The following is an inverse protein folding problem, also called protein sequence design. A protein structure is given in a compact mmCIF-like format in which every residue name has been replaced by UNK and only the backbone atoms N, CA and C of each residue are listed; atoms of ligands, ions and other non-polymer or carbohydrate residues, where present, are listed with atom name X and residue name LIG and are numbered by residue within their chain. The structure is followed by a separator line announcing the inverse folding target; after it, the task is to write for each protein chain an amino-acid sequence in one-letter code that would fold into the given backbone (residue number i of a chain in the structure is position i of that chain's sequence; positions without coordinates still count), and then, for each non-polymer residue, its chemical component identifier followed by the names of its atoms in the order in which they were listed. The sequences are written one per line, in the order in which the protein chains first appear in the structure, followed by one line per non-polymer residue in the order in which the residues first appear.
data_IF_317428127052
#
_entry.id   IF_317428127052
#
_cell.length_a   1.000
_cell.length_b   1.000
_cell.length_c   1.000
_cell.angle_alpha   90.00
_cell.angle_beta   90.00
_cell.angle_gamma   90.00
#
_symmetry.space_group_name_H-M   'P 1'
#
loop_
_entity.id
_entity.type
_entity.pdbx_description
1 polymer ?
#
# COMPACT_ATOMS: atom_id res chain seq x y z
N UNK A 1 8.91 60.49 4.50
CA UNK A 1 9.63 60.96 5.19
C UNK A 1 9.96 60.19 5.95
N UNK A 2 10.76 59.73 6.11
CA UNK A 2 12.33 60.24 7.00
C UNK A 2 12.17 60.72 8.34
N UNK A 3 13.39 60.62 9.36
CA UNK A 3 13.87 60.95 10.37
C UNK A 3 13.28 59.90 11.34
N UNK A 4 14.73 58.92 11.56
CA UNK A 4 16.06 59.28 12.05
C UNK A 4 16.39 60.01 12.87
N UNK A 5 17.28 59.22 13.78
CA UNK A 5 18.54 60.74 14.62
C UNK A 5 17.91 60.22 16.32
N UNK A 6 18.66 59.81 16.66
CA UNK A 6 19.95 60.29 16.95
C UNK A 6 21.38 59.26 17.63
N UNK A 7 22.55 59.04 16.85
CA UNK A 7 23.86 58.76 16.88
C UNK A 7 24.33 60.15 18.22
N UNK A 8 25.23 59.83 18.75
CA UNK A 8 26.61 59.25 18.57
C UNK A 8 27.63 58.76 20.19
N UNK A 9 28.98 58.57 20.20
CA UNK A 9 30.51 59.07 19.25
C UNK A 9 30.98 57.30 19.16
N UNK A 10 31.78 57.36 18.21
CA UNK A 10 32.99 57.63 17.61
C UNK A 10 34.32 57.98 18.56
N UNK A 11 35.45 57.32 18.46
CA UNK A 11 36.50 57.62 17.93
C UNK A 11 37.40 56.53 17.52
N UNK A 12 38.64 55.68 17.15
CA UNK A 12 39.36 55.94 17.02
C UNK A 12 40.52 55.13 15.46
N UNK A 13 40.61 55.44 14.70
CA UNK A 13 41.23 54.71 13.77
C UNK A 13 43.26 54.64 13.81
N UNK A 14 43.38 53.18 12.99
CA UNK A 14 44.65 53.48 12.99
C UNK A 14 44.66 52.95 11.58
N UNK A 15 44.93 53.32 10.16
CA UNK A 15 45.35 52.56 8.97
C UNK A 15 46.51 52.64 8.63
N UNK A 16 46.93 51.29 7.95
CA UNK A 16 48.13 51.06 6.95
C UNK A 16 47.77 49.73 7.17
N UNK A 17 48.07 49.18 5.65
CA UNK A 17 48.04 49.22 4.45
C UNK A 17 48.30 47.68 3.53
N UNK A 18 47.47 47.72 2.46
CA UNK A 18 46.86 46.74 1.71
C UNK A 18 48.42 45.33 1.58
N UNK A 19 48.04 43.93 1.24
CA UNK A 19 48.63 43.39 0.26
C UNK A 19 47.43 42.32 0.63
N UNK A 20 46.68 41.10 -0.51
CA UNK A 20 46.01 40.67 -1.58
C UNK A 20 46.05 39.30 -0.47
N UNK A 21 45.88 38.63 -0.09
CA UNK A 21 45.29 37.22 -0.03
C UNK A 21 43.47 36.64 0.23
N UNK A 22 43.00 36.13 -1.05
CA UNK A 22 41.47 35.85 -0.80
C UNK A 22 41.31 34.79 0.29
N UNK A 23 40.41 34.81 0.86
CA UNK A 23 39.38 34.04 1.50
C UNK A 23 38.16 33.92 1.49
N UNK A 24 37.09 33.92 1.43
CA UNK A 24 35.90 33.86 2.12
C UNK A 24 35.42 33.09 2.71
N UNK A 25 34.96 32.76 4.03
CA UNK A 25 33.86 32.02 4.23
C UNK A 25 34.30 31.51 5.62
N UNK A 26 33.91 32.35 6.84
CA UNK A 26 33.13 31.50 7.81
C UNK A 26 31.56 31.62 8.11
N UNK A 27 30.55 31.63 7.27
CA UNK A 27 29.45 31.89 7.73
C UNK A 27 29.18 30.48 8.69
N UNK A 28 28.80 30.43 9.83
CA UNK A 28 28.25 29.45 10.26
C UNK A 28 27.38 28.66 9.33
N UNK A 29 27.41 27.75 8.37
CA UNK A 29 26.44 26.68 7.93
C UNK A 29 26.28 25.51 8.85
N UNK A 30 25.36 25.96 10.08
CA UNK A 30 24.28 24.72 10.37
C UNK A 30 24.14 23.69 9.50
N UNK A 31 25.08 23.39 9.02
CA UNK A 31 24.72 21.91 8.82
C UNK A 31 23.76 20.70 9.19
N UNK A 32 22.83 21.36 9.36
CA UNK A 32 21.92 19.86 9.84
C UNK A 32 21.93 19.05 8.70
N UNK A 33 22.83 18.01 8.99
CA UNK A 33 22.39 17.18 8.55
C UNK A 33 20.83 16.29 8.61
N UNK A 34 19.90 17.17 7.71
CA UNK A 34 18.83 16.37 7.14
C UNK A 34 19.90 15.18 6.95
N UNK A 35 19.66 13.93 7.52
CA UNK A 35 20.18 12.48 6.80
C UNK A 35 19.12 12.60 6.07
N UNK A 36 19.38 12.52 5.19
CA UNK A 36 18.01 12.23 4.05
C UNK A 36 17.70 11.00 4.33
N UNK A 37 15.93 11.44 4.80
CA UNK A 37 15.24 10.39 5.67
C UNK A 37 15.07 9.13 4.53
N UNK A 38 15.94 7.86 4.69
CA UNK A 38 15.68 6.97 4.11
C UNK A 38 14.08 7.02 4.18
N UNK A 39 13.44 7.23 2.88
CA UNK A 39 11.79 6.80 2.57
C UNK A 39 11.77 5.68 3.64
N UNK A 40 11.02 5.66 4.25
CA UNK A 40 10.72 4.51 5.41
C UNK A 40 9.97 3.25 4.42
N UNK A 41 11.05 2.55 4.72
CA UNK A 41 10.69 1.01 4.47
C UNK A 41 8.98 0.89 5.19
N UNK A 42 8.59 0.84 4.30
CA UNK A 42 6.66 0.50 5.42
C UNK A 42 6.73 -1.04 5.87
N UNK A 43 7.72 -1.79 5.51
CA UNK A 43 7.38 -2.89 5.64
C UNK A 43 8.70 -3.74 6.67
N UNK A 44 9.51 -2.98 7.18
CA UNK A 44 11.42 -2.73 7.61
C UNK A 44 11.30 -1.93 8.80
N UNK A 45 11.44 -2.52 10.09
CA UNK A 45 11.60 -1.55 11.12
C UNK A 45 13.17 -1.30 11.29
N UNK A 46 13.96 -2.87 10.93
CA UNK A 46 15.41 -2.89 10.41
C UNK A 46 15.99 -2.74 9.92
N UNK A 47 17.16 -2.48 8.58
CA UNK A 47 17.64 -2.65 7.59
C UNK A 47 16.95 -2.34 6.67
N UNK A 48 16.31 -0.96 6.54
CA UNK A 48 15.37 -0.68 5.36
C UNK A 48 15.91 -0.66 4.35
N UNK A 49 15.03 -0.94 3.21
CA UNK A 49 15.46 -1.02 2.07
C UNK A 49 14.59 0.44 1.40
N UNK A 50 15.50 1.56 0.85
CA UNK A 50 15.06 2.46 -0.01
C UNK A 50 14.09 2.34 -1.28
N UNK A 51 13.16 3.18 -1.15
CA UNK A 51 11.65 2.57 -1.91
C UNK A 51 11.74 4.27 -2.95
N UNK A 52 12.82 5.26 -1.87
CA UNK A 52 11.88 6.39 -2.75
C UNK A 52 10.80 7.38 -2.15
N UNK A 53 10.89 8.75 -1.83
CA UNK A 53 9.81 9.34 -1.35
C UNK A 53 8.41 9.26 -1.54
N UNK A 54 8.27 9.17 -2.90
CA UNK A 54 6.77 9.07 -4.04
C UNK A 54 6.19 7.94 -3.53
N UNK A 55 7.24 6.98 -3.57
CA UNK A 55 6.84 5.89 -3.26
C UNK A 55 6.11 5.17 -2.14
N UNK A 56 6.80 5.88 -1.10
CA UNK A 56 6.54 5.43 -0.07
C UNK A 56 5.45 6.45 0.55
N UNK A 57 5.11 7.91 -0.20
CA UNK A 57 4.01 8.83 -0.29
C UNK A 57 2.52 7.92 -0.83
N UNK A 58 2.92 7.21 -2.06
CA UNK A 58 1.43 6.52 -2.53
C UNK A 58 1.05 5.17 -2.04
N UNK A 59 2.64 4.82 -0.87
CA UNK A 59 1.58 3.65 -0.50
C UNK A 59 1.15 3.59 0.49
N UNK A 60 1.47 4.87 1.46
CA UNK A 60 0.83 5.12 2.81
C UNK A 60 -0.70 5.92 2.01
N UNK A 61 -0.97 6.57 1.51
CA UNK A 61 -1.79 7.16 0.69
C UNK A 61 -3.14 5.90 0.32
N UNK A 62 -2.63 5.01 0.13
CA UNK A 62 -3.32 3.88 -0.88
C UNK A 62 -3.61 2.89 0.19
N UNK A 63 -2.56 2.48 0.76
CA UNK A 63 -3.08 1.24 2.09
C UNK A 63 -3.35 1.71 3.23
N UNK A 64 -2.33 2.74 3.95
CA UNK A 64 -2.68 3.31 5.28
C UNK A 64 -3.85 4.31 5.54
N UNK A 65 -4.39 5.33 4.41
CA UNK A 65 -5.69 6.48 3.98
C UNK A 65 -6.42 6.01 3.21
N UNK A 66 -6.35 5.08 2.67
CA UNK A 66 -7.63 4.69 1.63
C UNK A 66 -7.49 5.93 0.55
N UNK A 67 -6.64 6.49 0.57
CA UNK A 67 -6.65 7.88 -0.87
C UNK A 67 -6.64 7.66 -1.91
N UNK A 68 -6.80 6.94 -2.82
CA UNK A 68 -6.51 6.71 -4.26
C UNK A 68 -6.38 7.66 -5.10
N UNK A 69 -6.84 9.02 -4.57
CA UNK A 69 -6.85 10.26 -5.33
C UNK A 69 -5.36 10.67 -5.30
N UNK A 70 -4.65 10.71 -3.75
CA UNK A 70 -3.27 11.46 -4.03
C UNK A 70 -2.49 9.85 -4.17
N UNK A 71 -2.63 9.07 -3.80
CA UNK A 71 -1.75 7.26 -4.31
C UNK A 71 -1.40 8.09 -5.63
N UNK A 72 -2.44 8.22 -6.49
CA UNK A 72 -2.25 8.34 -8.06
C UNK A 72 -1.29 9.85 -8.12
N UNK A 73 -1.55 10.91 -7.60
CA UNK A 73 -0.49 12.11 -7.86
C UNK A 73 0.62 11.54 -7.37
N UNK A 74 1.00 10.63 -6.44
CA UNK A 74 2.62 10.57 -5.98
C UNK A 74 3.03 9.49 -7.17
N UNK A 75 2.21 8.41 -6.86
CA UNK A 75 2.66 7.63 -8.21
C UNK A 75 3.01 8.21 -9.47
N UNK A 76 2.37 9.25 -9.99
CA UNK A 76 2.65 9.92 -11.10
C UNK A 76 4.04 10.84 -11.38
N UNK A 77 4.58 11.32 -10.01
CA UNK A 77 5.79 11.95 -9.64
C UNK A 77 6.68 10.84 -9.71
N UNK A 78 6.87 9.48 -8.65
CA UNK A 78 7.81 8.41 -8.60
C UNK A 78 7.58 8.20 -9.74
N UNK A 79 6.69 7.87 -10.98
CA UNK A 79 7.20 7.36 -11.80
C UNK A 79 8.41 8.15 -12.22
N UNK A 80 8.42 9.61 -12.56
CA UNK A 80 9.73 10.25 -13.10
C UNK A 80 11.03 10.59 -12.41
N UNK A 81 10.83 10.43 -10.53
CA UNK A 81 11.55 10.89 -9.86
C UNK A 81 12.45 9.70 -9.23
N UNK A 82 11.41 8.12 -9.13
CA UNK A 82 11.80 7.35 -8.84
C UNK A 82 12.34 6.28 -9.92
N UNK A 83 12.17 6.72 -11.20
CA UNK A 83 12.10 5.71 -12.24
C UNK A 83 12.96 3.87 -11.96
N UNK A 84 13.23 3.35 -11.26
CA UNK A 84 13.85 2.31 -10.82
C UNK A 84 13.29 1.33 -9.76
N UNK A 85 12.57 1.91 -9.50
CA UNK A 85 11.88 1.90 -8.18
C UNK A 85 10.40 0.79 -8.14
N UNK A 86 10.48 -0.80 -8.36
CA UNK A 86 9.54 -1.35 -8.52
C UNK A 86 8.01 -1.73 -8.03
N UNK A 87 8.25 -0.78 -6.66
CA UNK A 87 6.65 -0.29 -5.96
C UNK A 87 5.82 0.11 -6.49
N UNK A 88 6.56 1.54 -7.13
CA UNK A 88 5.94 2.38 -8.04
C UNK A 88 4.90 1.88 -9.04
N UNK A 89 5.35 1.12 -9.98
CA UNK A 89 5.41 0.38 -11.08
C UNK A 89 3.96 -0.47 -10.43
N UNK A 90 4.46 -1.52 -9.25
CA UNK A 90 3.15 -2.27 -8.59
C UNK A 90 1.85 -1.77 -8.69
N UNK A 91 2.03 -0.83 -7.79
CA UNK A 91 0.74 0.03 -7.51
C UNK A 91 0.06 0.74 -8.45
N UNK A 92 0.74 1.39 -9.19
CA UNK A 92 0.59 2.01 -10.37
C UNK A 92 -0.42 0.80 -11.49
N UNK A 93 0.03 -0.20 -11.39
CA UNK A 93 -0.38 -1.76 -12.41
C UNK A 93 -1.67 -1.81 -11.76
N UNK A 94 -1.87 -1.87 -10.41
CA UNK A 94 -3.00 -2.48 -9.55
C UNK A 94 -4.30 -1.56 -10.04
N UNK A 95 -3.61 0.45 -9.35
CA UNK A 95 -5.19 1.20 -9.91
C UNK A 95 -5.14 1.15 -11.38
N UNK A 96 -4.17 0.97 -12.66
CA UNK A 96 -4.72 0.42 -13.79
C UNK A 96 -5.83 -0.77 -13.52
N UNK A 97 -5.42 -1.92 -13.15
CA UNK A 97 -6.63 -2.74 -13.16
C UNK A 97 -8.02 -2.28 -12.66
N UNK A 98 -7.90 -1.72 -11.09
CA UNK A 98 -9.07 -1.01 -10.62
C UNK A 98 -9.96 -0.21 -11.56
N UNK A 99 -9.49 0.49 -12.42
CA UNK A 99 -9.58 1.88 -13.32
C UNK A 99 -10.26 0.82 -14.13
N UNK A 100 -9.59 0.12 -14.47
CA UNK A 100 -10.10 -0.89 -15.87
C UNK A 100 -9.29 -0.75 -17.25
N UNK A 101 -8.10 0.27 -16.84
CA UNK A 101 -6.74 0.61 -18.10
C UNK A 101 -6.11 -1.08 -18.33
N UNK A 102 -6.66 -1.54 -19.00
CA UNK A 102 -5.69 -2.51 -19.44
C UNK A 102 -4.52 -2.28 -20.34
N UNK A 103 -4.29 -1.09 -20.73
CA UNK A 103 -3.28 -0.63 -21.76
C UNK A 103 -2.03 -0.81 -20.35
N UNK A 104 -2.36 1.08 -19.30
CA UNK A 104 -1.24 0.53 -18.27
C UNK A 104 -1.21 -0.44 -17.37
N UNK A 105 -1.91 -1.23 -17.41
CA UNK A 105 -1.93 -2.42 -16.82
C UNK A 105 -1.31 -2.98 -17.27
N UNK A 106 -0.79 -3.28 -18.29
CA UNK A 106 -0.13 -4.40 -19.23
C UNK A 106 1.48 -3.55 -19.12
N UNK A 107 1.43 -2.23 -19.71
CA UNK A 107 2.54 -1.35 -19.20
C UNK A 107 3.69 -1.21 -18.03
N UNK A 108 2.72 -1.30 -17.27
CA UNK A 108 3.25 -1.23 -15.18
C UNK A 108 3.71 -2.52 -15.06
N UNK A 109 2.76 -3.79 -15.71
CA UNK A 109 3.11 -4.83 -15.09
C UNK A 109 4.81 -5.52 -15.91
N UNK A 110 4.76 -4.79 -16.77
CA UNK A 110 6.74 -5.11 -17.70
C UNK A 110 7.37 -4.51 -16.72
N UNK A 111 6.52 -2.90 -16.60
CA UNK A 111 8.05 -2.01 -16.08
C UNK A 111 8.60 -2.56 -14.55
N UNK A 112 7.28 -3.29 -13.93
CA UNK A 112 7.68 -4.07 -12.68
C UNK A 112 8.48 -5.07 -12.24
N UNK A 113 8.13 -5.95 -13.70
CA UNK A 113 9.23 -6.74 -14.26
C UNK A 113 10.55 -6.64 -14.04
N UNK A 114 10.61 -5.65 -15.59
CA UNK A 114 11.84 -4.89 -15.83
C UNK A 114 12.67 -4.79 -14.57
N UNK A 115 12.14 -3.89 -13.52
CA UNK A 115 12.98 -2.75 -12.25
C UNK A 115 13.78 -4.31 -11.77
N UNK A 116 12.59 -5.02 -11.26
CA UNK A 116 12.78 -6.24 -10.36
C UNK A 116 14.03 -6.97 -10.91
N UNK A 117 13.46 -7.74 -11.73
CA UNK A 117 15.02 -7.96 -12.50
C UNK A 117 16.26 -7.42 -12.49
N UNK A 118 16.24 -6.03 -13.00
CA UNK A 118 17.48 -4.85 -12.88
C UNK A 118 18.09 -4.85 -10.95
N UNK A 119 17.24 -5.06 -10.61
CA UNK A 119 17.12 -4.61 -8.80
C UNK A 119 18.15 -6.01 -8.32
N UNK A 120 17.97 -7.02 -8.66
CA UNK A 120 18.54 -8.40 -8.24
C UNK A 120 20.06 -8.29 -7.94
N UNK A 121 20.38 -7.62 -9.09
CA UNK A 121 22.49 -7.75 -9.06
C UNK A 121 22.83 -6.72 -8.11
N UNK A 122 21.92 -5.42 -6.98
CA UNK A 122 21.84 -4.99 -6.04
C UNK A 122 21.45 -5.19 -4.86
N UNK A 123 19.96 -6.09 -5.07
CA UNK A 123 19.41 -6.33 -3.95
C UNK A 123 18.63 -7.22 -4.05
N UNK A 124 18.93 -8.84 -4.06
CA UNK A 124 18.64 -9.73 -4.83
C UNK A 124 17.08 -10.35 -3.58
N UNK A 125 16.90 -9.95 -2.44
CA UNK A 125 15.96 -10.22 -2.14
C UNK A 125 14.83 -9.49 -2.64
N UNK A 126 14.50 -7.92 -2.55
CA UNK A 126 13.93 -7.56 -3.54
C UNK A 126 13.41 -7.81 -4.89
N UNK A 127 14.82 -7.93 -5.20
CA UNK A 127 14.60 -8.22 -7.01
C UNK A 127 13.90 -9.35 -7.27
N UNK A 128 13.98 -10.66 -6.63
CA UNK A 128 13.70 -11.80 -6.99
C UNK A 128 12.21 -11.65 -6.34
N UNK A 129 11.92 -10.75 -5.19
CA UNK A 129 10.39 -10.54 -5.11
C UNK A 129 9.26 -9.68 -6.02
N UNK A 130 10.05 -8.80 -6.35
CA UNK A 130 9.23 -7.63 -7.72
C UNK A 130 9.18 -8.14 -8.95
N UNK A 131 10.17 -9.43 -9.44
CA UNK A 131 10.28 -9.69 -10.29
C UNK A 131 9.42 -11.46 -10.42
N UNK A 132 8.96 -11.56 -9.20
CA UNK A 132 7.59 -12.66 -9.16
C UNK A 132 6.14 -11.66 -9.13
N UNK A 133 6.01 -10.56 -8.74
CA UNK A 133 4.97 -9.87 -8.65
C UNK A 133 4.94 -9.36 -10.15
N UNK A 134 5.88 -8.81 -10.89
CA UNK A 134 6.27 -8.61 -12.43
C UNK A 134 5.12 -9.63 -13.05
N UNK A 135 6.00 -11.04 -12.81
CA UNK A 135 5.26 -11.93 -13.73
C UNK A 135 3.78 -12.00 -12.67
N UNK A 136 3.37 -12.31 -11.20
CA UNK A 136 1.76 -11.69 -11.47
C UNK A 136 1.01 -11.15 -11.95
N UNK A 137 1.62 -9.76 -12.19
CA UNK A 137 0.82 -8.66 -12.59
C UNK A 137 0.79 -9.07 -14.73
N UNK A 138 1.85 -9.82 -15.09
CA UNK A 138 1.47 -9.61 -16.33
C UNK A 138 0.46 -10.99 -16.54
N UNK A 139 0.69 -11.81 -15.85
CA UNK A 139 -0.49 -12.58 -15.96
C UNK A 139 -1.88 -12.66 -15.63
N UNK A 140 -2.19 -11.64 -14.85
CA UNK A 140 -3.47 -10.90 -14.56
C UNK A 140 -3.87 -10.34 -15.76
N UNK A 141 -2.31 -9.66 -16.42
CA UNK A 141 -3.04 -8.68 -17.80
C UNK A 141 -3.20 -9.74 -18.76
N UNK A 142 -2.62 -10.74 -19.22
CA UNK A 142 -2.88 -11.72 -20.14
C UNK A 142 -4.26 -12.29 -20.10
N UNK A 143 -4.78 -12.48 -19.16
CA UNK A 143 -6.01 -13.19 -18.28
C UNK A 143 -6.65 -12.40 -18.99
N UNK A 144 -7.07 -11.21 -18.58
CA UNK A 144 -7.99 -9.69 -18.89
C UNK A 144 -8.12 -9.73 -20.67
N UNK A 145 -6.83 -9.93 -21.14
CA UNK A 145 -6.59 -9.52 -22.25
C UNK A 145 -7.02 -10.69 -23.72
N UNK A 146 -6.78 -11.46 -22.90
CA UNK A 146 -7.12 -13.00 -24.20
C UNK A 146 -8.26 -14.05 -23.25
N UNK A 147 -8.74 -13.52 -22.14
CA UNK A 147 -9.73 -14.43 -21.25
C UNK A 147 -9.06 -16.07 -21.22
N UNK A 148 -10.15 -17.25 -21.69
CA UNK A 148 -9.76 -18.42 -21.30
C UNK A 148 -8.34 -19.00 -22.04
N UNK A 149 -8.14 -18.16 -23.74
CA UNK A 149 -6.51 -18.42 -24.72
C UNK A 149 -5.67 -18.07 -23.61
N UNK A 150 -5.70 -17.13 -22.64
CA UNK A 150 -4.82 -16.78 -22.08
C UNK A 150 -4.38 -17.70 -20.83
N UNK A 151 -4.93 -18.79 -20.42
CA UNK A 151 -4.43 -19.31 -19.37
C UNK A 151 -3.57 -20.55 -19.52
N UNK A 152 -3.22 -20.70 -20.38
CA UNK A 152 -1.90 -21.46 -20.50
C UNK A 152 -0.88 -20.37 -20.45
N UNK A 153 -0.57 -19.34 -20.58
CA UNK A 153 0.59 -18.32 -20.68
C UNK A 153 0.69 -17.87 -19.97
N UNK A 154 -0.83 -17.47 -18.60
CA UNK A 154 -1.12 -17.29 -17.27
C UNK A 154 -0.76 -18.24 -16.32
N UNK A 155 -0.61 -19.63 -16.60
CA UNK A 155 -0.18 -20.52 -15.78
C UNK A 155 1.61 -20.65 -16.21
N UNK A 156 2.38 -20.41 -17.02
CA UNK A 156 3.37 -20.07 -17.25
C UNK A 156 4.13 -18.82 -16.64
N UNK A 157 3.35 -18.14 -16.32
CA UNK A 157 3.88 -16.87 -15.47
C UNK A 157 3.42 -17.25 -13.80
N UNK A 158 2.58 -17.72 -13.63
CA UNK A 158 2.48 -18.40 -12.02
C UNK A 158 3.64 -19.24 -11.50
N UNK A 159 4.32 -20.13 -12.57
CA UNK A 159 5.12 -21.25 -12.37
C UNK A 159 6.13 -20.38 -11.88
N UNK A 160 6.33 -18.98 -12.53
CA UNK A 160 7.31 -18.02 -12.35
C UNK A 160 7.33 -17.26 -11.13
N UNK A 161 6.42 -17.20 -10.67
CA UNK A 161 5.61 -16.78 -9.70
C UNK A 161 6.65 -17.19 -8.17
N UNK A 162 6.31 -18.43 -8.53
CA UNK A 162 6.58 -19.12 -7.14
C UNK A 162 8.10 -19.47 -7.69
N UNK A 163 9.03 -19.68 -8.37
CA UNK A 163 10.30 -19.55 -8.69
C UNK A 163 10.96 -18.33 -8.10
N UNK A 164 10.27 -17.14 -8.03
CA UNK A 164 10.92 -15.65 -7.82
C UNK A 164 10.70 -16.02 -6.28
N UNK A 165 9.30 -16.28 -5.82
CA UNK A 165 9.29 -16.28 -4.53
C UNK A 165 10.46 -17.17 -3.66
N UNK A 166 10.37 -17.89 -4.01
CA UNK A 166 11.21 -19.26 -3.69
C UNK A 166 12.71 -18.34 -3.54
N UNK A 167 13.16 -17.73 -4.52
CA UNK A 167 14.27 -17.56 -4.28
C UNK A 167 14.78 -16.19 -2.88
N UNK A 168 13.87 -15.21 -3.29
CA UNK A 168 13.51 -14.61 -2.44
C UNK A 168 13.39 -15.15 -0.70
N UNK A 169 12.79 -16.22 -0.53
CA UNK A 169 12.51 -16.70 0.45
C UNK A 169 13.89 -17.72 0.97
N UNK A 170 14.28 -17.90 0.27
CA UNK A 170 15.68 -18.48 0.38
C UNK A 170 16.94 -17.48 0.91
N UNK A 171 16.55 -16.24 0.95
CA UNK A 171 17.62 -15.21 1.26
C UNK A 171 17.32 -14.86 2.73
N UNK A 172 15.87 -14.29 2.69
CA UNK A 172 15.05 -13.92 4.00
C UNK A 172 13.78 -14.45 4.03
N UNK A 173 14.03 -16.04 4.34
CA UNK A 173 12.45 -16.38 5.02
C UNK A 173 11.72 -15.76 5.93
N UNK A 174 11.98 -15.08 6.66
CA UNK A 174 11.18 -14.16 7.64
C UNK A 174 10.94 -12.60 7.01
N UNK A 175 11.35 -12.62 5.67
CA UNK A 175 11.30 -10.93 5.34
C UNK A 175 9.85 -10.87 5.67
N UNK A 176 9.55 -9.27 6.19
CA UNK A 176 8.10 -8.95 6.40
C UNK A 176 7.49 -8.34 4.69
N UNK A 177 7.88 -7.69 4.10
CA UNK A 177 7.14 -7.59 2.73
C UNK A 177 7.09 -9.04 1.65
N UNK A 178 7.91 -9.64 1.94
CA UNK A 178 7.75 -11.44 1.48
C UNK A 178 6.95 -12.44 2.23
N UNK A 179 6.81 -12.12 3.09
CA UNK A 179 5.68 -12.90 3.66
C UNK A 179 4.54 -12.36 3.76
N UNK A 180 3.92 -10.78 4.10
CA UNK A 180 2.73 -10.02 3.15
C UNK A 180 2.31 -10.80 2.25
N UNK A 181 3.31 -10.60 0.85
CA UNK A 181 3.04 -11.21 -0.33
C UNK A 181 2.39 -12.40 -0.14
N UNK A 182 3.41 -13.40 0.15
CA UNK A 182 3.39 -14.68 0.49
C UNK A 182 1.72 -14.96 0.95
N UNK A 183 1.61 -14.72 2.48
CA UNK A 183 0.53 -14.70 2.95
C UNK A 183 -0.38 -14.32 2.25
N UNK A 184 -1.40 -13.38 1.41
CA UNK A 184 -2.03 -12.82 0.62
C UNK A 184 -2.19 -13.59 -0.37
N UNK A 185 -1.15 -14.26 -1.08
CA UNK A 185 -1.62 -15.19 -2.10
C UNK A 185 -1.99 -16.47 -1.62
N UNK A 186 -1.53 -17.17 -0.59
CA UNK A 186 -1.68 -18.52 -0.27
C UNK A 186 -3.25 -18.41 0.63
N UNK A 187 -3.41 -16.93 1.08
CA UNK A 187 -4.66 -16.64 1.60
C UNK A 187 -6.19 -16.83 0.53
N UNK A 188 -5.69 -16.39 -0.72
CA UNK A 188 -6.67 -16.32 -1.71
C UNK A 188 -6.32 -17.86 -2.54
N UNK A 189 -5.94 -18.80 -2.66
CA UNK A 189 -5.73 -19.85 -2.64
C UNK A 189 -6.02 -21.15 -1.73
N UNK A 190 -6.31 -20.60 -0.64
CA UNK A 190 -7.02 -21.25 0.18
C UNK A 190 -8.84 -21.10 0.71
N UNK A 191 -8.66 -20.19 0.47
CA UNK A 191 -10.26 -19.52 0.29
C UNK A 191 -11.10 -20.20 -0.85
N UNK A 192 -10.36 -20.34 -1.90
CA UNK A 192 -11.38 -20.61 -3.47
C UNK A 192 -10.54 -22.64 -3.63
N UNK A 193 -9.90 -23.14 -3.32
CA UNK A 193 -9.24 -24.24 -3.02
C UNK A 193 -9.29 -24.79 -1.79
N UNK A 194 -10.05 -26.43 -1.90
CA UNK A 194 -10.64 -26.86 -0.88
C UNK A 194 -9.25 -27.85 -0.25
N UNK A 195 -8.02 -28.05 -0.99
CA UNK A 195 -6.78 -28.37 -0.12
C UNK A 195 -5.61 -27.58 0.54
N UNK A 196 -6.05 -25.89 0.25
CA UNK A 196 -5.06 -24.92 1.07
C UNK A 196 -5.67 -24.80 2.38
N UNK A 197 -4.74 -24.81 3.96
CA UNK A 197 -4.63 -24.62 4.75
C UNK A 197 -5.10 -23.19 5.22
N UNK A 198 -5.71 -22.30 5.28
CA UNK A 198 -5.54 -21.20 5.22
C UNK A 198 -5.14 -20.08 6.99
N UNK A 199 -4.79 -21.22 7.83
CA UNK A 199 -4.64 -21.50 9.24
C UNK A 199 -3.09 -21.02 8.99
N UNK A 200 -1.97 -22.13 8.15
CA UNK A 200 -0.91 -21.57 8.31
C UNK A 200 -0.55 -20.31 7.41
N UNK A 201 -1.39 -20.00 6.46
CA UNK A 201 -1.13 -18.62 5.83
C UNK A 201 -1.30 -17.60 6.45
N UNK A 202 -2.74 -17.70 7.73
CA UNK A 202 -2.86 -16.96 8.66
C UNK A 202 -1.89 -16.63 9.78
N UNK A 203 -1.68 -17.95 10.52
CA UNK A 203 0.29 -17.65 11.14
C UNK A 203 1.58 -16.97 10.68
N UNK A 204 1.61 -17.41 9.41
CA UNK A 204 2.79 -16.84 8.53
C UNK A 204 2.44 -15.45 8.59
N UNK A 205 1.24 -14.70 8.16
CA UNK A 205 1.33 -13.41 8.12
C UNK A 205 1.35 -12.64 9.54
N UNK A 206 1.23 -13.38 10.76
CA UNK A 206 0.65 -12.90 12.40
C UNK A 206 2.19 -12.58 12.67
N UNK A 207 3.22 -13.80 12.23
CA UNK A 207 4.21 -14.11 12.96
C UNK A 207 5.40 -12.82 11.82
N UNK A 208 5.34 -13.31 10.60
CA UNK A 208 6.50 -12.24 9.80
C UNK A 208 6.38 -11.23 9.16
N UNK A 209 5.01 -10.86 8.96
CA UNK A 209 4.66 -10.25 7.93
C UNK A 209 4.07 -8.77 8.46
N UNK A 210 4.37 -7.40 7.62
CA UNK A 210 4.12 -6.39 8.18
C UNK A 210 3.79 -5.60 7.38
N UNK A 211 3.42 -4.20 6.90
CA UNK A 211 3.09 -3.36 8.37
C UNK A 211 1.82 -4.15 8.95
N UNK A 212 1.69 -3.96 10.20
CA UNK A 212 0.79 -4.74 11.32
C UNK A 212 -0.82 -4.29 10.49
N UNK A 213 -1.08 -3.13 10.28
CA UNK A 213 -2.42 -3.34 9.64
C UNK A 213 -2.84 -3.48 7.95
N UNK A 214 -1.90 -3.75 7.42
CA UNK A 214 -2.28 -4.63 6.36
C UNK A 214 -2.06 -5.92 6.71
N UNK A 215 -1.38 -6.75 7.77
CA UNK A 215 -1.42 -7.90 8.47
C UNK A 215 -3.13 -7.92 8.82
N UNK A 216 -3.29 -7.03 9.60
CA UNK A 216 -5.16 -7.60 10.56
C UNK A 216 -5.58 -7.40 8.78
N UNK A 217 -5.87 -6.43 7.72
CA UNK A 217 -6.58 -6.35 7.29
C UNK A 217 -6.50 -7.67 6.33
N UNK A 218 -5.62 -8.43 5.99
CA UNK A 218 -5.51 -9.56 5.18
C UNK A 218 -6.41 -10.61 6.04
N UNK A 219 -6.25 -10.83 7.09
CA UNK A 219 -6.60 -11.76 8.04
C UNK A 219 -7.91 -11.60 7.97
N UNK A 220 -8.32 -10.22 8.74
CA UNK A 220 -10.15 -10.04 8.08
C UNK A 220 -10.74 -10.49 6.95
N UNK A 221 -9.88 -10.03 5.70
CA UNK A 221 -10.42 -10.69 4.66
C UNK A 221 -10.83 -12.02 4.37
N UNK A 222 -9.69 -12.76 4.89
CA UNK A 222 -9.79 -14.69 5.01
C UNK A 222 -11.34 -15.02 6.00
N UNK A 223 -10.82 -14.24 7.14
CA UNK A 223 -11.78 -15.00 8.15
C UNK A 223 -13.32 -14.78 7.53
N UNK A 224 -13.79 -13.35 6.68
CA UNK A 224 -14.62 -12.86 6.26
C UNK A 224 -15.24 -13.83 5.60
N UNK A 225 -14.68 -14.36 4.74
CA UNK A 225 -14.67 -15.60 3.38
C UNK A 225 -14.42 -16.81 3.55
N UNK A 226 -14.06 -17.41 4.70
CA UNK A 226 -14.07 -18.48 5.41
C UNK A 226 -15.72 -18.33 6.83
N UNK A 227 -16.86 -17.45 6.86
CA UNK A 227 -17.83 -17.19 7.29
C UNK A 227 -17.65 -17.10 8.98
N UNK A 228 -16.18 -16.61 9.17
CA UNK A 228 -15.76 -17.12 10.74
C UNK A 228 -15.98 -15.29 11.19
N UNK A 229 -16.89 -14.77 10.94
CA UNK A 229 -17.72 -13.34 10.92
C UNK A 229 -16.86 -12.82 12.43
N UNK A 230 -16.99 -13.75 13.49
CA UNK A 230 -16.28 -12.91 14.59
C UNK A 230 -14.75 -12.83 14.58
N UNK A 231 -14.23 -13.77 14.18
CA UNK A 231 -12.94 -13.23 14.12
C UNK A 231 -12.24 -12.41 12.91
N UNK A 232 -13.16 -11.91 12.17
CA UNK A 232 -13.31 -10.84 10.92
C UNK A 232 -13.03 -9.91 11.55
N UNK A 233 -14.32 -9.71 12.26
CA UNK A 233 -14.31 -8.16 13.10
C UNK A 233 -13.62 -7.73 14.13
N UNK A 234 -12.66 -9.58 14.90
CA UNK A 234 -11.62 -8.90 15.58
C UNK A 234 -10.46 -7.97 14.94
N UNK A 235 -10.15 -8.54 13.81
CA UNK A 235 -9.04 -8.13 12.97
C UNK A 235 -9.62 -6.93 12.18
N UNK A 236 -10.47 -6.58 11.63
CA UNK A 236 -10.70 -5.78 11.07
C UNK A 236 -11.00 -3.95 12.30
N UNK A 237 -11.07 -4.22 13.42
CA UNK A 237 -11.01 -3.51 14.67
C UNK A 237 -9.40 -3.15 15.37
N UNK A 238 -8.69 -4.42 15.06
CA UNK A 238 -7.28 -4.06 14.98
C UNK A 238 -6.65 -3.08 14.12
N UNK A 239 -7.33 -3.76 12.58
CA UNK A 239 -6.55 -2.89 11.66
C UNK A 239 -6.63 -1.24 11.65
N UNK A 240 -7.96 -1.05 12.26
CA UNK A 240 -8.75 0.27 12.67
C UNK A 240 -8.11 1.02 13.81
N UNK A 241 -7.19 0.58 14.61
CA UNK A 241 -6.35 1.69 15.88
C UNK A 241 -5.51 2.16 14.88
N UNK A 242 -4.77 1.67 13.69
CA UNK A 242 -3.70 2.31 13.40
C UNK A 242 -4.37 2.86 11.83
N UNK A 243 -5.46 2.46 11.55
CA UNK A 243 -5.78 2.99 10.09
C UNK A 243 -7.23 3.63 10.42
N UNK A 244 -7.54 4.60 11.36
CA UNK A 244 -8.50 5.04 12.40
C UNK A 244 -9.53 5.73 10.98
N UNK A 245 -9.06 6.27 9.81
CA UNK A 245 -9.71 7.19 9.01
C UNK A 245 -9.87 6.55 7.52
N UNK A 246 -9.32 5.26 7.38
CA UNK A 246 -9.22 4.12 6.66
C UNK A 246 -10.53 3.92 5.91
N UNK A 247 -11.06 4.19 4.70
CA UNK A 247 -12.72 4.05 4.20
C UNK A 247 -12.91 2.65 3.77
N UNK A 248 -11.98 1.94 3.75
CA UNK A 248 -11.79 0.88 3.09
C UNK A 248 -11.79 -0.68 3.92
N UNK A 249 -11.70 0.17 5.71
CA UNK A 249 -11.81 -1.09 6.59
C UNK A 249 -12.86 -0.83 7.27
N UNK A 250 -13.81 0.37 6.97
CA UNK A 250 -14.92 0.58 7.59
C UNK A 250 -15.64 0.19 6.87
N UNK A 251 -15.46 0.17 5.50
CA UNK A 251 -16.43 -1.04 4.25
C UNK A 251 -16.17 -2.78 4.86
N UNK A 252 -14.62 -2.86 4.75
CA UNK A 252 -14.79 -4.31 5.08
C UNK A 252 -15.69 -4.59 6.36
N UNK A 253 -15.48 -3.94 7.60
CA UNK A 253 -15.96 -4.19 8.52
C UNK A 253 -17.05 -4.01 8.64
N UNK A 254 -18.45 -3.06 7.87
CA UNK A 254 -19.51 -3.57 7.20
C UNK A 254 -19.64 -4.09 6.67
N UNK A 255 -19.52 -5.18 5.85
CA UNK A 255 -19.58 -6.10 4.71
C UNK A 255 -19.53 -7.40 5.86
N UNK A 256 -18.97 -7.89 6.59
CA UNK A 256 -18.32 -8.43 7.59
C UNK A 256 -19.87 -8.42 8.78
N UNK A 257 -20.36 -7.26 9.50
CA UNK A 257 -21.47 -7.06 10.00
C UNK A 257 -23.12 -7.66 9.75
N UNK A 258 -22.62 -6.90 7.73
CA UNK A 258 -23.97 -7.56 7.53
C UNK A 258 -24.16 -9.04 7.00
N UNK A 259 -22.90 -9.74 6.73
CA UNK A 259 -23.35 -11.30 6.91
C UNK A 259 -23.81 -11.87 8.17
N UNK A 260 -22.93 -11.53 9.35
CA UNK A 260 -23.18 -11.92 10.06
C UNK A 260 -24.77 -11.44 10.96
N UNK A 261 -25.14 -10.22 10.79
CA UNK A 261 -26.57 -9.68 10.85
C UNK A 261 -27.30 -10.52 9.99
N UNK A 262 -26.92 -11.07 9.01
CA UNK A 262 -28.15 -11.65 8.10
C UNK A 262 -27.90 -13.36 8.29
N UNK A 263 -26.81 -14.03 8.91
CA UNK A 263 -26.75 -15.38 9.68
C UNK A 263 -27.51 -15.42 10.99
N UNK A 264 -27.19 -14.35 12.05
CA UNK A 264 -28.15 -13.99 13.18
C UNK A 264 -29.37 -13.79 13.19
N UNK A 265 -29.92 -13.37 12.36
CA UNK A 265 -31.20 -12.87 11.98
C UNK A 265 -31.28 -11.15 12.89
N UNK A 266 -29.67 -10.52 13.27
CA UNK A 266 -29.41 -9.18 14.36
C UNK A 266 -29.76 -8.28 13.44
N UNK A 267 -30.73 -7.21 13.97
CA UNK A 267 -31.28 -6.08 13.69
C UNK A 267 -29.92 -5.16 14.27
N UNK A 268 -29.26 -5.33 15.49
CA UNK A 268 -28.39 -4.61 16.21
C UNK A 268 -27.25 -4.55 15.06
N UNK A 269 -26.72 -5.75 14.34
CA UNK A 269 -25.65 -5.93 13.46
C UNK A 269 -25.93 -5.50 12.49
N UNK A 270 -26.74 -5.39 11.78
CA UNK A 270 -27.37 -4.62 10.42
C UNK A 270 -27.38 -3.19 10.52
N UNK A 271 -27.76 -2.66 11.83
CA UNK A 271 -27.54 -1.21 11.97
C UNK A 271 -26.59 -0.94 11.81
N UNK A 272 -24.77 -1.35 12.55
CA UNK A 272 -23.69 -1.49 12.93
C UNK A 272 -23.43 -1.23 11.23
N UNK A 273 -23.67 -2.51 10.83
CA UNK A 273 -23.26 -2.53 9.30
C UNK A 273 -23.38 -1.02 8.19
N UNK A 274 -24.80 -0.56 8.43
CA UNK A 274 -24.99 0.41 7.69
C UNK A 274 -24.25 1.92 8.14
N UNK A 275 -24.18 1.74 9.61
CA UNK A 275 -23.47 2.68 9.84
C UNK A 275 -22.07 2.73 10.14
N UNK A 276 -21.15 1.69 9.88
CA UNK A 276 -19.56 1.45 8.63
C UNK A 276 -19.99 1.55 7.63
N UNK A 277 -20.63 1.36 6.96
CA UNK A 277 -20.86 1.69 5.44
C UNK A 277 -21.21 3.40 5.11
N UNK A 278 -21.51 4.27 5.90
CA UNK A 278 -21.93 5.35 5.78
C UNK A 278 -20.68 5.93 6.78
N UNK A 279 -19.86 5.54 7.33
CA UNK A 279 -18.16 5.77 7.94
C UNK A 279 -17.29 5.78 6.37
N UNK A 280 -17.56 4.78 5.31
CA UNK A 280 -16.85 4.94 4.68
C UNK A 280 -17.06 5.95 3.32
N UNK A 281 -18.43 5.98 3.25
CA UNK A 281 -18.59 6.68 2.37
C UNK A 281 -18.76 8.56 2.51
N UNK A 282 -17.99 9.10 4.10
CA UNK A 282 -17.56 10.30 4.26
C UNK A 282 -16.34 10.42 3.79
N UNK A 283 -15.41 9.70 2.79
CA UNK A 283 -14.29 9.73 2.08
C UNK A 283 -14.63 9.40 0.91
N UNK A 284 -16.06 9.46 0.55
CA UNK A 284 -16.13 8.88 -1.02
C UNK A 284 -15.49 9.57 -2.44
N UNK A 285 -15.15 10.82 -2.14
CA UNK A 285 -13.98 11.33 -3.23
C UNK A 285 -12.45 10.78 -2.92
N UNK A 286 -12.15 10.02 -2.04
CA UNK A 286 -10.93 9.21 -1.54
C UNK A 286 -10.72 7.87 -2.48
N UNK A 287 -12.08 7.41 -2.94
CA UNK A 287 -12.25 6.09 -3.19
C UNK A 287 -12.43 6.12 -5.26
N UNK A 288 -12.48 4.74 -5.41
CA UNK A 288 -12.76 4.69 -7.17
C UNK A 288 -13.89 4.88 -7.34
N UNK A 289 -14.48 5.35 -8.50
CA UNK A 289 -15.97 5.50 -8.55
C UNK A 289 -17.04 4.26 -8.48
N UNK A 290 -16.23 3.28 -8.82
CA UNK A 290 -16.67 1.92 -8.96
C UNK A 290 -16.96 1.49 -7.52
N UNK A 291 -16.36 1.45 -6.77
CA UNK A 291 -15.79 1.28 -4.89
C UNK A 291 -17.10 1.97 -4.49
N UNK A 292 -17.14 3.15 -4.49
CA UNK A 292 -18.29 3.77 -4.42
C UNK A 292 -19.84 3.56 -4.53
N UNK A 293 -19.84 3.30 -5.98
CA UNK A 293 -20.93 2.55 -6.48
C UNK A 293 -21.66 1.10 -5.41
N UNK A 294 -20.58 0.67 -5.53
CA UNK A 294 -20.80 -0.74 -4.75
C UNK A 294 -20.90 -0.82 -3.33
N UNK A 295 -20.69 0.55 -2.47
CA UNK A 295 -20.39 0.61 -0.83
C UNK A 295 -22.11 1.21 -1.11
N UNK A 296 -21.92 2.08 -2.11
CA UNK A 296 -24.03 2.45 -1.71
C UNK A 296 -24.85 1.59 -2.05
N UNK A 297 -24.51 0.62 -2.70
CA UNK A 297 -25.68 -0.58 -2.57
C UNK A 297 -25.79 -1.43 -1.97
N UNK A 298 -24.09 -2.07 -1.43
CA UNK A 298 -24.60 -3.03 -0.65
C UNK A 298 -25.14 -2.21 0.49
N UNK A 299 -24.86 -0.90 1.39
CA UNK A 299 -25.98 -0.16 1.93
C UNK A 299 -27.20 -0.01 1.70
N UNK A 300 -27.82 0.19 0.69
CA UNK A 300 -29.26 0.16 0.31
C UNK A 300 -29.47 -1.64 0.64
N UNK A 301 -28.74 -2.16 0.41
CA UNK A 301 -29.09 -3.80 0.42
C UNK A 301 -29.34 -3.92 2.45
N UNK A 302 -28.30 -3.66 2.97
CA UNK A 302 -28.46 -3.80 4.39
C UNK A 302 -29.88 -2.86 5.22
N UNK A 303 -29.98 -1.41 4.82
CA UNK A 303 -31.15 -0.65 4.65
C UNK A 303 -32.68 -1.63 4.46
N UNK A 304 -32.67 -2.24 3.28
CA UNK A 304 -34.02 -2.74 2.74
C UNK A 304 -33.96 -4.04 3.72
N UNK A 305 -33.25 -4.96 4.64
CA UNK A 305 -33.28 -5.72 4.92
C UNK A 305 -33.61 -5.39 6.67
N UNK A 306 -32.78 -4.64 7.04
CA UNK A 306 -33.32 -4.19 8.32
C UNK A 306 -35.22 -3.59 8.61
N UNK A 307 -35.90 -3.04 7.22
CA UNK A 307 -36.62 -3.26 7.10
C UNK A 307 -37.87 -3.92 7.13
N UNK A 308 -37.45 -5.09 6.36
CA UNK A 308 -38.37 -6.22 6.18
C UNK A 308 -37.87 -7.41 7.23
N UNK A 309 -36.80 -7.07 8.03
CA UNK A 309 -37.30 -7.70 9.42
C UNK A 309 -38.14 -7.26 11.01
N UNK A 310 -38.88 -5.85 10.59
CA UNK A 310 -39.98 -4.85 10.84
C UNK A 310 -41.05 -6.24 11.27
#
# INVERSE_FOLDING_TARGET
MIKQFFVPESISFAKLTDIAKVTFSAAIALNLWVSPSLAGDPFRNSTQHSIGDQTEAAFKAVFQQGDYSAAARYLKQALSSEPNEPLAYAMSASLAYGNKDWARLDAYSKKTLETGQKLVSSDPLRGNLYTAVGHFLEGGAIITREGTNGVPKAFGRLRQVYEYLDKAEAISPNDPELNLIKGYMDLLLAVNLPFANPDQAIERLEKNAAPQYLVDRGIALAYRDLKQYSQALDYADRALKTTSENPEIYYLKAQILQEKGKKENSKPLIQDAIANFDKALTKKSQLPSSLVKQIERERNQATNRLNNLG
#
